data_IF_131592822705
#
_entry.id   IF_131592822705
#
_cell.length_a   1.000
_cell.length_b   1.000
_cell.length_c   1.000
_cell.angle_alpha   90.00
_cell.angle_beta   90.00
_cell.angle_gamma   90.00
#
_symmetry.space_group_name_H-M   'P 1'
#
loop_
_entity.id
_entity.type
_entity.pdbx_description
1 polymer ?
#
# COMPACT_ATOMS: atom_id res chain seq x y z
N UNK A 1 8.37 -15.20 -2.16
CA UNK A 1 8.32 -14.86 -2.81
C UNK A 1 9.20 -13.23 -2.35
N UNK A 2 10.08 -12.59 -2.59
CA UNK A 2 10.82 -11.20 -2.32
C UNK A 2 10.94 -10.56 -3.20
N UNK A 3 10.69 -9.22 -3.49
CA UNK A 3 10.85 -8.19 -4.53
C UNK A 3 11.35 -6.91 -3.79
N UNK A 4 11.24 -5.82 -4.81
CA UNK A 4 11.46 -4.67 -4.78
C UNK A 4 10.21 -3.75 -5.43
N UNK A 5 9.68 -2.72 -5.27
CA UNK A 5 8.79 -1.78 -5.43
C UNK A 5 9.12 -0.60 -5.56
N UNK A 6 8.55 0.09 -6.21
CA UNK A 6 8.51 2.08 -5.95
C UNK A 6 7.37 2.25 -5.74
N UNK A 7 7.20 3.28 -4.58
CA UNK A 7 6.18 3.53 -3.72
C UNK A 7 5.89 5.10 -4.34
N UNK A 8 4.85 5.51 -4.19
CA UNK A 8 4.39 7.18 -4.11
C UNK A 8 3.13 7.07 -3.06
N UNK A 9 3.55 8.23 -2.16
CA UNK A 9 2.86 8.01 -1.06
C UNK A 9 2.34 9.96 -1.08
N UNK A 10 0.98 10.73 -0.81
CA UNK A 10 0.53 12.05 -0.47
C UNK A 10 -0.63 11.96 0.21
N UNK A 11 -0.18 12.65 1.05
CA UNK A 11 -1.72 13.07 2.12
C UNK A 11 -1.57 13.92 2.50
N UNK A 12 -2.73 14.14 3.57
CA UNK A 12 -2.74 15.69 4.51
C UNK A 12 -3.15 15.11 5.87
N UNK A 13 -2.33 15.16 6.82
CA UNK A 13 -3.22 15.18 8.08
C UNK A 13 -3.69 17.09 8.14
N UNK A 14 -4.66 16.35 9.04
CA UNK A 14 -5.50 17.71 9.40
C UNK A 14 -5.65 17.55 11.18
N UNK A 15 -5.25 18.71 11.78
CA UNK A 15 -5.79 18.77 13.33
C UNK A 15 -6.19 19.99 13.71
N UNK A 16 -7.66 19.48 14.00
CA UNK A 16 -8.03 21.38 14.73
C UNK A 16 -7.83 21.61 15.84
N UNK A 17 -6.69 20.59 16.40
CA UNK A 17 -6.17 21.53 17.85
C UNK A 17 -4.72 22.10 17.35
N UNK A 18 -4.42 21.58 16.57
CA UNK A 18 -3.05 22.82 15.66
C UNK A 18 -3.30 24.01 15.73
N UNK A 19 -2.63 24.78 16.40
CA UNK A 19 -3.32 26.56 16.15
C UNK A 19 -3.03 27.19 15.09
N UNK A 20 -1.65 27.43 14.01
CA UNK A 20 -1.32 27.99 13.17
C UNK A 20 -0.91 27.29 12.35
N UNK A 21 -0.83 25.92 11.85
CA UNK A 21 -0.66 24.90 11.04
C UNK A 21 -1.48 23.85 11.47
N UNK A 22 -3.05 23.62 11.41
CA UNK A 22 -3.75 22.57 11.50
C UNK A 22 -3.63 21.42 10.48
N UNK A 23 -3.06 21.63 9.37
CA UNK A 23 -3.15 21.06 8.21
C UNK A 23 -1.30 20.75 7.62
N UNK A 24 -1.24 19.45 7.93
CA UNK A 24 0.28 18.97 7.37
C UNK A 24 0.10 18.17 6.22
N UNK A 25 0.93 18.75 5.08
CA UNK A 25 1.10 17.75 3.81
C UNK A 25 1.87 16.70 4.24
N UNK A 26 2.24 15.63 3.37
CA UNK A 26 2.26 14.46 3.05
C UNK A 26 2.88 13.93 1.72
N UNK A 27 4.00 13.99 1.60
CA UNK A 27 4.68 13.67 -0.44
C UNK A 27 5.84 12.92 -0.05
N UNK A 28 6.12 11.25 -0.66
CA UNK A 28 6.85 10.54 -0.20
C UNK A 28 7.19 9.79 -1.19
N UNK A 29 8.18 9.40 -2.23
CA UNK A 29 8.57 8.55 -3.10
C UNK A 29 9.74 7.90 -2.84
N UNK A 30 9.46 6.29 -2.47
CA UNK A 30 10.24 5.18 -1.86
C UNK A 30 10.58 3.97 -2.72
N UNK A 31 11.79 3.09 -2.51
CA UNK A 31 12.19 2.24 -3.07
C UNK A 31 11.89 1.63 -1.67
N UNK A 32 11.01 0.70 -1.72
CA UNK A 32 10.24 -0.77 -0.83
C UNK A 32 10.85 -2.19 -0.95
N UNK A 33 11.20 -2.38 0.06
CA UNK A 33 11.28 -4.46 -0.10
C UNK A 33 9.84 -5.03 0.62
N UNK A 34 9.86 -5.98 -0.68
CA UNK A 34 8.19 -6.51 -0.47
C UNK A 34 8.63 -7.78 -0.32
N UNK A 35 7.92 -8.58 0.94
CA UNK A 35 7.99 -9.79 1.08
C UNK A 35 6.81 -10.74 0.72
N UNK A 36 6.90 -11.91 0.25
CA UNK A 36 4.84 -12.50 0.12
C UNK A 36 5.08 -13.75 0.42
N UNK A 37 4.04 -14.37 1.23
CA UNK A 37 4.03 -15.80 1.67
C UNK A 37 2.46 -16.10 1.43
N UNK A 38 2.78 -17.33 0.42
CA UNK A 38 1.04 -18.05 0.04
C UNK A 38 1.06 -19.24 0.23
N UNK A 39 0.28 -19.74 1.22
CA UNK A 39 -0.29 -21.19 1.68
C UNK A 39 -1.50 -21.25 1.38
N UNK A 40 -1.78 -22.62 0.73
CA UNK A 40 -2.93 -23.02 0.18
C UNK A 40 -3.08 -24.23 1.09
N UNK A 41 -4.28 -24.63 1.30
CA UNK A 41 -4.98 -25.62 2.35
C UNK A 41 -5.93 -26.56 1.82
N UNK A 42 -6.68 -27.17 2.42
CA UNK A 42 -7.80 -27.77 2.31
C UNK A 42 -8.46 -28.38 4.07
N UNK A 43 -9.58 -27.35 3.59
CA UNK A 43 -10.42 -27.53 4.68
C UNK A 43 -11.96 -27.39 4.51
N UNK A 44 -12.75 -28.61 4.91
CA UNK A 44 -14.08 -29.02 5.18
C UNK A 44 -14.49 -29.34 3.35
N UNK A 45 -13.33 -29.73 2.88
CA UNK A 45 -13.92 -29.71 1.35
C UNK A 45 -13.35 -29.01 0.55
N UNK A 46 -12.78 -27.50 0.86
CA UNK A 46 -12.66 -26.45 0.40
C UNK A 46 -11.51 -26.02 0.32
N UNK A 47 -10.80 -25.56 -1.16
CA UNK A 47 -9.47 -25.13 -1.30
C UNK A 47 -9.53 -23.59 -0.64
N UNK A 48 -8.55 -23.39 -0.08
CA UNK A 48 -8.29 -22.14 0.67
C UNK A 48 -7.21 -22.19 0.61
N UNK A 49 -7.05 -20.36 0.39
CA UNK A 49 -5.60 -19.78 0.34
C UNK A 49 -5.52 -18.46 1.42
N UNK A 50 -4.22 -18.95 2.24
CA UNK A 50 -3.97 -17.51 2.85
C UNK A 50 -2.53 -17.01 2.56
N UNK A 51 -2.63 -15.51 2.06
CA UNK A 51 -1.58 -14.48 1.76
C UNK A 51 -1.04 -13.58 2.66
N UNK A 52 -0.07 -13.43 3.53
CA UNK A 52 0.62 -12.67 3.64
C UNK A 52 1.18 -11.93 3.16
N UNK A 53 1.64 -10.32 3.20
CA UNK A 53 2.40 -9.67 2.10
C UNK A 53 2.37 -8.30 2.78
N UNK A 54 3.85 -8.09 3.48
CA UNK A 54 4.71 -7.10 4.04
C UNK A 54 5.31 -6.08 3.49
N UNK A 55 5.46 -4.58 3.24
CA UNK A 55 6.34 -4.12 2.66
C UNK A 55 6.83 -2.97 3.60
N UNK A 56 8.03 -3.18 3.05
CA UNK A 56 9.05 -1.88 4.06
C UNK A 56 9.86 -0.73 3.17
N UNK A 57 9.54 0.61 3.03
CA UNK A 57 10.41 1.06 2.46
C UNK A 57 11.77 1.40 2.95
N UNK A 58 12.86 1.34 2.20
CA UNK A 58 14.45 1.45 2.49
C UNK A 58 15.14 2.35 2.19
N UNK A 59 14.83 3.04 1.18
CA UNK A 59 15.06 4.32 0.75
C UNK A 59 14.14 5.18 0.33
N UNK A 60 14.22 6.74 0.43
CA UNK A 60 13.39 7.23 -0.42
C UNK A 60 13.43 9.32 -0.14
N UNK A 61 12.78 9.82 -0.71
CA UNK A 61 12.70 11.22 -0.70
C UNK A 61 10.90 11.72 -0.32
N UNK A 62 10.84 12.02 1.06
CA UNK A 62 9.97 12.24 1.79
C UNK A 62 9.83 14.15 1.64
N UNK A 63 8.92 15.17 1.24
CA UNK A 63 8.33 15.87 1.80
C UNK A 63 8.04 16.83 3.67
N UNK A 64 9.38 16.88 3.98
CA UNK A 64 9.14 17.47 5.45
C UNK A 64 9.01 18.99 5.82
N UNK A 65 8.08 19.99 5.83
CA UNK A 65 8.42 21.34 6.59
C UNK A 65 9.46 21.02 7.72
N UNK A 66 9.78 22.47 8.14
CA UNK A 66 10.78 22.27 9.12
C UNK A 66 9.92 23.14 10.46
N UNK A 67 10.32 22.78 11.27
CA UNK A 67 9.47 22.84 12.85
C UNK A 67 9.43 24.16 13.05
N UNK A 68 7.94 24.53 13.03
CA UNK A 68 7.09 26.36 13.15
C UNK A 68 7.54 26.64 12.00
N UNK A 69 7.66 26.23 10.57
CA UNK A 69 7.66 26.25 9.13
C UNK A 69 6.10 26.50 8.95
N UNK A 70 5.69 27.25 8.17
CA UNK A 70 4.18 27.64 7.66
C UNK A 70 4.06 27.42 6.58
N UNK A 71 2.91 26.99 6.17
CA UNK A 71 3.00 26.49 4.25
C UNK A 71 2.76 28.14 3.40
N UNK A 72 2.43 28.79 4.19
CA UNK A 72 2.45 30.58 4.04
C UNK A 72 4.30 30.61 3.10
N UNK A 73 5.02 30.31 4.18
CA UNK A 73 6.24 30.70 3.77
C UNK A 73 6.73 29.64 3.12
N UNK A 74 6.74 28.56 3.16
CA UNK A 74 7.07 27.81 1.65
C UNK A 74 6.37 28.37 0.24
N UNK A 75 5.17 28.44 0.34
CA UNK A 75 4.44 29.23 -0.64
C UNK A 75 5.46 30.49 -0.87
N UNK A 76 5.76 31.25 -0.47
CA UNK A 76 6.72 32.28 -0.54
C UNK A 76 7.95 31.81 -1.10
N UNK A 77 8.40 31.08 -1.80
CA UNK A 77 9.72 30.42 -1.77
C UNK A 77 10.73 30.15 -0.44
N UNK A 78 9.86 29.46 0.40
CA UNK A 78 11.07 29.34 1.77
C UNK A 78 11.10 27.96 2.22
N UNK A 79 11.19 27.15 0.69
CA UNK A 79 11.31 25.61 0.84
C UNK A 79 12.33 24.67 1.08
N UNK A 80 13.69 25.77 1.10
CA UNK A 80 15.31 25.06 1.18
C UNK A 80 15.03 23.84 2.20
N UNK A 81 15.18 22.86 2.48
CA UNK A 81 15.62 21.46 3.03
C UNK A 81 14.37 20.92 3.06
N UNK A 82 13.09 21.09 2.44
CA UNK A 82 11.82 20.90 3.00
C UNK A 82 11.72 18.79 2.38
N UNK A 83 12.97 19.01 1.14
CA UNK A 83 12.59 17.69 0.87
C UNK A 83 14.21 16.59 1.11
N UNK A 84 13.72 15.70 2.14
CA UNK A 84 14.97 14.44 2.93
C UNK A 84 14.44 13.46 2.72
N UNK A 85 15.92 12.99 2.55
CA UNK A 85 16.30 11.98 2.66
C UNK A 85 15.61 11.19 3.35
N UNK A 86 14.95 9.92 2.83
CA UNK A 86 13.91 9.04 4.03
C UNK A 86 14.68 7.26 3.48
N UNK A 87 14.71 6.63 5.28
CA UNK A 87 15.32 5.44 5.57
C UNK A 87 14.94 5.19 6.32
N UNK A 88 14.93 4.17 7.19
CA UNK A 88 13.91 3.61 8.42
C UNK A 88 14.49 3.97 9.66
N UNK A 89 15.89 4.80 9.68
CA UNK A 89 16.44 5.36 10.75
C UNK A 89 15.43 6.43 10.71
N UNK A 90 15.02 7.56 10.16
CA UNK A 90 14.53 8.61 10.44
C UNK A 90 12.91 8.59 10.08
N UNK A 91 12.39 8.14 8.83
CA UNK A 91 11.09 7.19 8.72
C UNK A 91 10.84 5.80 8.30
N UNK A 92 10.78 5.24 9.37
CA UNK A 92 10.16 3.87 9.34
C UNK A 92 8.45 3.69 8.92
N UNK A 93 8.57 2.64 8.02
CA UNK A 93 6.85 2.50 7.71
C UNK A 93 6.98 1.11 6.78
N UNK A 94 5.75 0.36 7.54
CA UNK A 94 5.41 -0.79 7.86
C UNK A 94 4.09 -1.16 7.39
N UNK A 95 4.16 -1.64 6.19
CA UNK A 95 2.57 -2.23 5.45
C UNK A 95 2.67 -3.65 5.12
N UNK A 96 1.51 -3.93 6.23
CA UNK A 96 1.14 -5.37 6.42
C UNK A 96 -0.02 -5.88 6.09
N UNK A 97 -0.15 -7.03 4.75
CA UNK A 97 -1.89 -7.48 4.83
C UNK A 97 -1.98 -9.16 4.62
N UNK A 98 -2.47 -9.22 5.78
CA UNK A 98 -2.87 -10.95 5.60
C UNK A 98 -4.56 -10.43 5.08
N UNK A 99 -4.74 -12.03 3.68
CA UNK A 99 -5.78 -12.27 3.18
C UNK A 99 -5.95 -13.63 3.09
N UNK A 100 -7.71 -13.93 3.23
CA UNK A 100 -8.08 -15.44 3.12
C UNK A 100 -8.62 -15.21 2.36
N UNK A 101 -8.52 -16.24 1.26
CA UNK A 101 -9.25 -16.79 -0.25
C UNK A 101 -9.84 -17.90 -0.02
N UNK A 102 -10.94 -18.15 -0.11
CA UNK A 102 -12.87 -18.36 0.10
C UNK A 102 -13.18 -19.07 -1.42
N UNK A 103 -13.20 -20.19 -1.72
CA UNK A 103 -13.91 -19.96 -3.06
C UNK A 103 -15.63 -20.80 -2.36
N UNK A 104 -16.32 -19.61 -3.57
CA UNK A 104 -17.82 -19.30 -3.24
C UNK A 104 -18.49 -20.49 -4.27
N UNK A 105 -17.40 -20.66 -5.69
CA UNK A 105 -17.82 -21.47 -6.25
C UNK A 105 -16.89 -21.45 -7.54
N UNK A 106 -17.20 -22.32 -8.50
CA UNK A 106 -16.18 -22.85 -9.68
C UNK A 106 -15.38 -21.19 -10.09
N UNK A 107 -16.04 -20.24 -10.13
CA UNK A 107 -15.48 -19.14 -11.08
C UNK A 107 -15.56 -17.65 -10.08
N UNK A 108 -15.66 -17.99 -8.87
CA UNK A 108 -15.68 -16.78 -7.99
C UNK A 108 -15.21 -17.16 -6.26
N UNK A 109 -14.14 -16.00 -6.26
CA UNK A 109 -13.51 -16.27 -5.20
C UNK A 109 -13.88 -15.26 -4.20
N UNK A 110 -14.17 -15.07 -3.01
CA UNK A 110 -14.77 -14.16 -1.85
C UNK A 110 -12.91 -14.21 -1.00
N UNK A 111 -12.30 -12.67 -1.14
CA UNK A 111 -11.24 -12.61 -0.53
C UNK A 111 -12.00 -11.68 1.37
N UNK A 112 -11.12 -12.20 2.17
CA UNK A 112 -11.28 -11.48 3.52
C UNK A 112 -9.73 -11.16 3.83
N UNK A 113 -9.79 -10.28 4.35
CA UNK A 113 -8.49 -9.78 4.81
C UNK A 113 -8.63 -8.98 6.01
N UNK A 114 -7.50 -8.43 6.54
CA UNK A 114 -6.75 -7.58 7.28
C UNK A 114 -5.09 -6.65 6.84
N UNK A 115 -5.61 -5.47 7.03
CA UNK A 115 -4.37 -4.58 6.67
C UNK A 115 -4.23 -3.90 7.49
N UNK A 116 -2.70 -3.50 8.16
CA UNK A 116 -1.74 -2.98 9.07
C UNK A 116 -1.19 -1.95 8.30
N UNK A 117 -1.21 -1.00 8.81
CA UNK A 117 0.27 0.03 8.23
C UNK A 117 0.47 1.17 9.53
N UNK A 118 1.52 0.64 9.22
CA UNK A 118 2.70 1.98 10.58
C UNK A 118 3.52 2.71 10.24
N UNK A 119 3.40 3.81 9.86
CA UNK A 119 4.16 5.13 9.84
C UNK A 119 4.80 5.85 11.11
N UNK A 120 6.09 5.90 11.11
CA UNK A 120 6.69 7.10 12.25
C UNK A 120 8.12 7.31 11.41
N UNK A 121 7.81 8.95 11.39
CA UNK A 121 9.07 10.10 11.37
C UNK A 121 9.39 10.37 12.33
N UNK A 122 10.87 10.93 12.05
CA UNK A 122 11.17 11.60 13.41
C UNK A 122 12.67 12.54 12.27
N UNK A 123 11.88 14.30 11.72
CA UNK A 123 12.25 14.19 10.53
C UNK A 123 11.98 16.35 10.89
N UNK A 124 13.53 16.92 11.22
CA UNK A 124 13.53 18.36 11.11
C UNK A 124 12.69 18.58 12.42
N UNK A 125 12.79 17.87 13.87
CA UNK A 125 12.51 17.88 14.89
C UNK A 125 10.75 17.84 15.45
N UNK A 126 10.28 17.21 14.17
CA UNK A 126 8.11 16.94 13.98
C UNK A 126 8.71 15.56 14.24
N UNK A 127 7.91 14.94 15.17
CA UNK A 127 7.76 13.49 15.12
C UNK A 127 6.07 13.08 14.80
N UNK A 128 5.95 12.46 14.13
CA UNK A 128 4.98 11.44 13.35
C UNK A 128 4.92 10.43 13.78
N UNK A 129 3.50 10.09 14.20
CA UNK A 129 3.18 8.65 14.19
C UNK A 129 1.93 8.62 13.52
N UNK A 130 1.54 7.60 12.66
CA UNK A 130 -0.03 7.19 12.34
C UNK A 130 0.11 5.25 12.46
N UNK A 131 -0.52 4.79 12.66
CA UNK A 131 -1.16 3.73 12.33
C UNK A 131 -2.86 3.07 12.20
N UNK A 132 -2.84 2.84 11.15
CA UNK A 132 -4.14 2.51 10.59
C UNK A 132 -4.72 0.44 10.33
N UNK A 133 -5.97 0.17 11.01
CA UNK A 133 -6.27 -0.60 10.27
C UNK A 133 -7.05 -0.55 9.58
N UNK A 134 -7.33 -2.08 8.89
CA UNK A 134 -8.46 -2.00 7.82
C UNK A 134 -8.55 -3.45 7.76
N UNK A 135 -9.97 -3.48 7.50
CA UNK A 135 -10.89 -4.83 7.08
C UNK A 135 -11.06 -4.99 5.71
N UNK A 136 -10.91 -5.77 5.43
CA UNK A 136 -11.19 -5.88 3.60
C UNK A 136 -12.13 -6.86 3.45
N UNK A 137 -13.15 -6.82 2.61
CA UNK A 137 -13.91 -7.83 2.03
C UNK A 137 -14.57 -7.60 0.28
N UNK A 138 -13.89 -8.53 -0.54
CA UNK A 138 -13.89 -8.56 -1.82
C UNK A 138 -14.27 -9.87 -2.58
N UNK A 139 -14.41 -9.33 -4.38
CA UNK A 139 -15.09 -11.11 -4.47
C UNK A 139 -13.83 -11.19 -6.17
N UNK A 140 -13.42 -11.97 -6.50
CA UNK A 140 -12.57 -12.08 -7.26
C UNK A 140 -13.06 -12.94 -8.43
N UNK A 141 -13.66 -12.29 -9.21
CA UNK A 141 -14.21 -12.95 -10.71
C UNK A 141 -13.14 -13.71 -11.67
N UNK A 142 -12.74 -14.83 -11.91
CA UNK A 142 -12.11 -15.40 -13.05
C UNK A 142 -12.59 -15.91 -14.71
N UNK A 143 -12.21 -14.84 -15.41
CA UNK A 143 -12.96 -14.82 -16.86
C UNK A 143 -11.91 -15.59 -17.54
N UNK A 144 -12.62 -16.87 -18.07
CA UNK A 144 -11.72 -17.91 -19.07
C UNK A 144 -12.38 -17.04 -20.67
N UNK A 145 -11.66 -16.67 -21.09
CA UNK A 145 -11.32 -16.75 -22.47
C UNK A 145 -11.45 -17.93 -23.58
N UNK A 146 -13.02 -17.92 -23.89
CA UNK A 146 -13.41 -19.36 -24.36
C UNK A 146 -12.75 -19.00 -26.22
N UNK A 147 -11.77 -19.79 -26.72
CA UNK A 147 -11.85 -19.58 -28.15
C UNK A 147 -12.85 -20.21 -28.64
N UNK A 148 -13.34 -19.58 -29.69
CA UNK A 148 -14.04 -20.08 -30.39
C UNK A 148 -13.67 -21.05 -31.90
N UNK A 149 -13.68 -22.31 -31.53
CA UNK A 149 -13.05 -23.66 -32.35
C UNK A 149 -13.87 -22.92 -33.80
N UNK A 150 -13.12 -22.28 -34.37
CA UNK A 150 -13.55 -22.57 -35.81
C UNK A 150 -13.68 -23.90 -36.42
N UNK A 151 -15.02 -24.32 -36.52
CA UNK A 151 -15.01 -25.90 -37.07
C UNK A 151 -14.70 -25.93 -38.78
N UNK A 152 -13.75 -25.84 -39.24
CA UNK A 152 -13.35 -25.88 -40.90
C UNK A 152 -14.51 -27.25 -40.96
N UNK A 153 -15.29 -26.75 -42.05
CA UNK A 153 -15.87 -27.34 -42.65
C UNK A 153 -15.29 -27.95 -43.79
N UNK A 154 -15.00 -28.87 -44.02
CA UNK A 154 -14.35 -29.74 -44.65
C UNK A 154 -15.89 -30.00 -45.72
N UNK A 155 -15.74 -28.84 -46.98
CA UNK A 155 -16.33 -29.14 -48.06
C UNK A 155 -15.68 -30.54 -48.81
N UNK A 156 -16.28 -31.59 -49.24
CA UNK A 156 -16.02 -32.34 -50.11
C UNK A 156 -16.70 -32.24 -51.20
N UNK A 157 -15.87 -32.29 -52.44
CA UNK A 157 -16.36 -32.29 -53.75
C UNK A 157 -16.55 -33.61 -54.41
#
# INVERSE_FOLDING_TARGET
>A
MAGGAIGADAGVLYNSRGGNNPAQGRVCVDLSASVMAIYKFRLWGLDLGVRYQANMPVAGVMFSPQFGQSYYEIGNGYADGNACFSYPGNAFSLWQQLTMDIPLGKYTVMRVGYLCDIRQSHVHGIKMHDRSHSFMIGFVKHFRKVKKTERKTSVIL
#
